data_IF_222216834262
#
_entry.id   IF_222216834262
#
_cell.length_a   1.000
_cell.length_b   1.000
_cell.length_c   1.000
_cell.angle_alpha   90.00
_cell.angle_beta   90.00
_cell.angle_gamma   90.00
#
_symmetry.space_group_name_H-M   'P 1'
#
loop_
_entity.id
_entity.type
_entity.pdbx_description
1 polymer ?
#
# COMPACT_ATOMS: atom_id res chain seq x y z
N UNK A 1 -65.77 -23.17 52.78
CA UNK A 1 -64.59 -22.44 52.24
C UNK A 1 -63.37 -23.57 52.28
N UNK A 2 -62.93 -24.16 51.15
CA UNK A 2 -61.46 -25.13 50.95
C UNK A 2 -60.73 -24.44 49.38
N UNK A 3 -59.41 -23.22 49.53
CA UNK A 3 -58.71 -22.53 49.02
C UNK A 3 -58.18 -23.90 48.12
N UNK A 4 -58.80 -24.53 47.12
CA UNK A 4 -57.37 -25.44 46.32
C UNK A 4 -56.05 -24.63 46.18
N UNK A 5 -55.29 -24.59 46.71
CA UNK A 5 -53.70 -24.53 46.14
C UNK A 5 -53.34 -24.97 44.70
N UNK A 6 -53.82 -24.39 43.93
CA UNK A 6 -53.45 -25.61 42.56
C UNK A 6 -51.57 -25.49 42.55
N UNK A 7 -51.66 -26.18 42.59
CA UNK A 7 -49.86 -26.57 42.48
C UNK A 7 -49.12 -26.51 41.19
N UNK A 8 -49.13 -25.40 41.22
CA UNK A 8 -48.56 -24.97 39.73
C UNK A 8 -46.87 -25.00 39.85
N UNK A 9 -46.18 -25.22 38.87
CA UNK A 9 -44.95 -26.01 38.67
C UNK A 9 -43.68 -24.96 38.43
N UNK A 10 -42.72 -25.31 38.53
CA UNK A 10 -41.62 -24.10 38.80
C UNK A 10 -40.69 -24.31 37.04
N UNK A 11 -40.46 -23.71 36.54
CA UNK A 11 -39.59 -23.83 35.22
C UNK A 11 -38.55 -24.59 35.14
N UNK A 12 -37.63 -24.39 36.41
CA UNK A 12 -36.48 -24.76 36.25
C UNK A 12 -36.39 -25.66 37.07
N UNK A 13 -36.87 -25.77 38.10
CA UNK A 13 -36.55 -26.99 39.11
C UNK A 13 -37.93 -28.29 38.95
N UNK A 14 -38.63 -28.13 38.64
CA UNK A 14 -39.84 -29.18 37.82
C UNK A 14 -39.95 -29.03 39.64
N UNK A 15 -40.27 -28.55 40.66
CA UNK A 15 -40.99 -28.77 41.98
C UNK A 15 -42.47 -27.73 42.16
N UNK A 16 -43.37 -28.85 42.88
CA UNK A 16 -44.55 -28.05 42.97
C UNK A 16 -44.61 -27.55 44.12
N UNK A 17 -44.24 -26.47 44.37
CA UNK A 17 -44.21 -25.11 45.58
C UNK A 17 -45.06 -23.58 45.11
N UNK A 18 -45.18 -23.20 46.17
CA UNK A 18 -45.33 -21.72 45.85
C UNK A 18 -44.44 -20.98 44.96
N UNK A 19 -45.27 -20.38 43.81
CA UNK A 19 -45.00 -19.93 42.28
C UNK A 19 -44.99 -18.02 42.39
N UNK A 20 -44.13 -17.87 41.74
CA UNK A 20 -44.24 -16.31 41.35
C UNK A 20 -43.75 -16.35 39.83
N UNK A 21 -44.73 -15.38 39.23
CA UNK A 21 -44.29 -15.35 37.82
C UNK A 21 -43.45 -13.87 37.98
N UNK A 22 -42.25 -14.13 36.63
CA UNK A 22 -41.71 -12.83 36.50
C UNK A 22 -42.60 -12.53 35.33
N UNK A 23 -42.65 -10.63 35.44
CA UNK A 23 -42.83 -9.99 34.48
C UNK A 23 -42.54 -9.90 33.17
N UNK A 24 -41.26 -10.14 33.51
CA UNK A 24 -40.16 -9.77 32.25
C UNK A 24 -39.91 -11.01 31.22
N UNK A 25 -40.06 -12.19 31.85
CA UNK A 25 -39.98 -13.34 30.97
C UNK A 25 -40.89 -14.43 30.97
N UNK A 26 -42.25 -14.08 31.33
CA UNK A 26 -43.65 -14.59 31.68
C UNK A 26 -43.56 -16.42 32.17
N UNK A 27 -41.87 -16.37 32.65
CA UNK A 27 -42.24 -17.48 33.44
C UNK A 27 -42.31 -17.69 34.40
N UNK A 28 -43.03 -19.45 35.71
CA UNK A 28 -43.04 -19.50 36.62
C UNK A 28 -42.20 -19.84 37.36
N UNK A 29 -41.46 -19.45 38.96
CA UNK A 29 -40.53 -20.08 39.32
C UNK A 29 -40.74 -19.76 40.72
N UNK A 30 -40.55 -20.88 41.73
CA UNK A 30 -40.19 -20.93 42.83
C UNK A 30 -39.21 -19.85 43.41
N UNK A 31 -39.48 -19.34 44.49
CA UNK A 31 -38.59 -18.32 45.07
C UNK A 31 -37.16 -17.97 45.27
N UNK A 32 -36.43 -19.30 45.57
CA UNK A 32 -35.37 -19.81 45.71
C UNK A 32 -34.80 -19.73 43.78
N UNK A 33 -35.67 -20.26 42.79
CA UNK A 33 -35.05 -19.91 41.88
C UNK A 33 -35.62 -18.11 41.04
N UNK A 34 -36.39 -17.92 41.23
CA UNK A 34 -36.65 -16.32 40.69
C UNK A 34 -35.34 -15.64 41.78
N UNK A 35 -34.77 -16.43 43.17
CA UNK A 35 -33.69 -14.82 42.98
C UNK A 35 -32.35 -15.33 42.35
N UNK A 36 -32.14 -16.54 41.98
CA UNK A 36 -31.01 -17.06 40.84
C UNK A 36 -31.33 -16.07 39.60
N UNK A 37 -32.56 -16.59 39.10
CA UNK A 37 -32.76 -15.54 37.92
C UNK A 37 -32.30 -14.09 37.64
N UNK A 38 -33.04 -13.76 38.75
CA UNK A 38 -32.65 -11.99 39.06
C UNK A 38 -30.88 -11.90 39.01
N UNK A 39 -30.53 -12.88 40.15
CA UNK A 39 -28.89 -12.37 40.12
C UNK A 39 -28.55 -12.67 38.51
N UNK A 40 -28.62 -13.34 38.07
CA UNK A 40 -28.04 -13.60 36.50
C UNK A 40 -28.45 -13.00 35.94
N UNK A 41 -29.78 -12.21 35.84
CA UNK A 41 -29.63 -10.77 34.93
C UNK A 41 -29.19 -9.65 35.15
N UNK A 42 -28.97 -9.25 36.80
CA UNK A 42 -28.47 -8.06 37.03
C UNK A 42 -26.42 -8.48 36.58
N UNK A 43 -25.88 -10.12 36.78
CA UNK A 43 -24.75 -10.20 35.97
C UNK A 43 -24.48 -10.15 34.86
N UNK A 44 -25.72 -10.21 34.17
CA UNK A 44 -25.71 -9.86 32.46
C UNK A 44 -25.62 -8.50 32.60
N UNK A 45 -26.58 -7.41 32.98
CA UNK A 45 -26.43 -6.30 33.01
C UNK A 45 -24.95 -5.47 33.72
N UNK A 46 -24.31 -6.22 34.48
CA UNK A 46 -22.83 -5.72 34.88
C UNK A 46 -22.14 -5.84 33.91
N UNK A 47 -21.89 -6.77 33.16
CA UNK A 47 -21.23 -7.08 32.08
C UNK A 47 -21.24 -6.12 31.14
N UNK A 48 -22.94 -6.12 30.80
CA UNK A 48 -22.62 -4.33 30.03
C UNK A 48 -22.49 -3.42 30.15
N UNK A 49 -22.31 -3.10 31.02
CA UNK A 49 -21.56 -1.80 32.20
C UNK A 49 -20.53 -1.77 31.85
N UNK A 50 -19.74 -3.05 32.12
CA UNK A 50 -18.51 -3.38 31.91
C UNK A 50 -18.19 -3.20 30.20
N UNK A 51 -18.56 -3.45 29.77
CA UNK A 51 -18.29 -3.43 28.16
C UNK A 51 -18.41 -2.32 27.77
N UNK A 52 -19.35 -1.08 28.20
CA UNK A 52 -20.02 0.00 27.80
C UNK A 52 -18.46 1.28 28.17
N UNK A 53 -18.10 0.83 29.61
CA UNK A 53 -16.79 1.87 30.25
C UNK A 53 -15.92 1.15 29.79
N UNK A 54 -15.16 0.24 29.05
CA UNK A 54 -14.33 0.08 28.13
C UNK A 54 -13.85 0.39 26.99
N UNK A 55 -15.65 0.14 26.77
CA UNK A 55 -15.70 1.13 25.06
C UNK A 55 -15.35 2.80 25.13
N UNK A 56 -15.70 3.73 26.67
CA UNK A 56 -15.37 4.71 27.02
C UNK A 56 -14.36 5.25 26.54
N UNK A 57 -13.79 4.40 27.61
CA UNK A 57 -12.32 4.05 27.78
C UNK A 57 -11.42 4.40 26.70
N UNK A 58 -11.71 3.36 25.19
CA UNK A 58 -11.08 2.76 23.80
C UNK A 58 -11.57 4.37 23.36
N UNK A 59 -12.47 5.22 23.47
CA UNK A 59 -12.63 6.21 22.76
C UNK A 59 -11.71 7.11 22.90
N UNK A 60 -11.58 7.79 24.56
CA UNK A 60 -10.68 8.27 25.28
C UNK A 60 -9.39 8.49 24.54
N UNK A 61 -8.93 7.21 25.17
CA UNK A 61 -7.75 6.53 24.49
C UNK A 61 -7.12 7.26 22.90
N UNK A 62 -8.68 6.76 22.18
CA UNK A 62 -8.01 7.20 20.56
C UNK A 62 -8.35 9.21 20.23
N UNK A 63 -8.97 9.48 21.50
CA UNK A 63 -9.10 11.32 21.46
C UNK A 63 -7.76 11.56 22.11
N UNK A 64 -7.10 11.62 22.63
CA UNK A 64 -5.66 11.42 23.38
C UNK A 64 -4.75 11.86 22.16
N UNK A 65 -4.66 10.50 21.51
CA UNK A 65 -3.82 9.80 20.39
C UNK A 65 -4.35 9.64 19.17
N UNK A 66 -4.55 10.76 18.37
CA UNK A 66 -5.16 10.86 16.87
C UNK A 66 -4.35 10.35 16.77
N UNK A 67 -2.88 10.35 16.84
CA UNK A 67 -1.91 10.50 15.48
C UNK A 67 -1.51 8.47 15.44
N UNK A 68 -1.74 7.91 16.79
CA UNK A 68 -1.39 6.47 16.34
C UNK A 68 -3.16 5.67 16.47
N UNK A 69 -4.21 6.55 15.83
CA UNK A 69 -5.08 5.77 14.83
C UNK A 69 -4.64 4.80 13.87
N UNK A 70 -5.12 3.58 14.01
CA UNK A 70 -4.69 2.90 12.61
C UNK A 70 -4.77 3.33 11.39
N UNK A 71 -5.65 4.51 11.26
CA UNK A 71 -6.26 5.68 10.01
C UNK A 71 -4.94 6.43 9.77
N UNK A 72 -4.46 6.87 10.52
CA UNK A 72 -2.70 7.96 10.29
C UNK A 72 -1.98 6.92 10.06
N UNK A 73 -1.89 6.20 11.10
CA UNK A 73 -1.02 5.34 10.24
C UNK A 73 -0.81 4.48 9.31
N UNK A 74 -1.70 4.10 8.93
CA UNK A 74 -1.62 3.89 7.16
C UNK A 74 -1.18 4.95 6.27
N UNK A 75 -2.43 6.24 5.95
CA UNK A 75 -1.41 7.53 5.57
C UNK A 75 0.03 7.90 5.49
N UNK A 76 0.90 7.84 7.17
CA UNK A 76 2.10 7.44 6.90
C UNK A 76 2.57 6.49 6.25
N UNK A 77 2.09 5.21 6.30
CA UNK A 77 3.13 4.41 5.64
C UNK A 77 2.62 4.60 4.22
N UNK A 78 1.75 4.88 3.55
CA UNK A 78 1.42 5.35 2.35
C UNK A 78 2.17 6.31 2.08
N UNK A 79 2.43 7.30 3.12
CA UNK A 79 3.79 8.32 2.41
C UNK A 79 4.89 7.74 2.14
N UNK A 80 5.36 7.19 3.46
CA UNK A 80 6.77 6.45 3.14
C UNK A 80 6.66 5.45 2.02
N UNK A 81 6.17 4.96 1.19
CA UNK A 81 5.61 4.01 0.47
C UNK A 81 5.48 4.63 -0.76
N UNK A 82 5.25 6.25 -0.68
CA UNK A 82 5.41 6.69 -2.02
C UNK A 82 6.31 6.67 -2.20
N UNK A 83 7.18 8.23 -1.09
CA UNK A 83 8.10 8.72 -1.12
C UNK A 83 8.99 7.44 -2.00
N UNK A 84 9.26 6.25 -1.52
CA UNK A 84 10.20 5.51 -1.97
C UNK A 84 10.17 4.96 -3.34
N UNK A 85 8.98 4.61 -3.74
CA UNK A 85 8.39 4.69 -5.22
C UNK A 85 8.94 5.61 -5.84
N UNK A 86 8.77 7.03 -5.82
CA UNK A 86 9.28 8.22 -6.38
C UNK A 86 11.01 8.14 -6.96
N UNK A 87 11.47 7.75 -5.40
CA UNK A 87 12.89 7.92 -4.91
C UNK A 87 13.74 6.44 -6.24
N UNK A 88 13.19 5.23 -6.35
CA UNK A 88 13.07 4.36 -6.85
C UNK A 88 13.58 4.55 -8.41
N UNK A 89 12.24 5.22 -8.98
CA UNK A 89 11.46 5.75 -10.23
C UNK A 89 12.24 6.25 -10.95
N UNK A 90 13.11 8.11 -10.11
CA UNK A 90 13.60 8.90 -10.30
C UNK A 90 15.36 7.91 -10.48
N UNK A 91 16.05 7.19 -9.38
CA UNK A 91 16.77 6.34 -9.70
C UNK A 91 17.22 5.55 -10.86
N UNK A 92 15.94 4.94 -11.43
CA UNK A 92 15.88 4.03 -12.58
C UNK A 92 16.51 5.11 -13.72
N UNK A 93 15.53 6.12 -14.00
CA UNK A 93 15.72 6.85 -15.24
C UNK A 93 17.02 7.65 -15.24
N UNK A 94 17.71 7.73 -14.11
CA UNK A 94 18.70 8.41 -14.14
C UNK A 94 19.74 7.54 -15.04
N UNK A 95 20.02 6.22 -14.21
CA UNK A 95 20.50 5.21 -15.09
C UNK A 95 20.49 5.07 -16.27
N UNK A 96 19.68 4.90 -16.54
CA UNK A 96 18.92 4.89 -18.29
C UNK A 96 19.54 5.73 -18.89
N UNK A 97 19.32 7.17 -18.76
CA UNK A 97 19.92 8.25 -19.06
C UNK A 97 21.28 7.96 -19.21
N UNK A 98 22.16 7.77 -18.24
CA UNK A 98 23.44 7.65 -17.74
C UNK A 98 24.00 6.59 -19.06
N UNK A 99 23.24 5.18 -18.91
CA UNK A 99 23.77 4.19 -20.02
C UNK A 99 23.28 5.22 -21.53
N UNK A 100 22.83 5.74 -21.83
CA UNK A 100 22.31 5.74 -23.43
C UNK A 100 23.72 7.40 -23.55
N UNK A 101 23.81 7.61 -22.16
CA UNK A 101 24.95 9.09 -22.77
C UNK A 101 25.72 8.19 -23.15
N UNK A 102 26.52 7.33 -22.26
CA UNK A 102 27.26 6.47 -22.39
C UNK A 102 27.75 6.39 -23.90
N UNK A 103 26.98 5.39 -24.44
CA UNK A 103 26.73 4.74 -25.35
C UNK A 103 27.13 6.11 -26.61
N UNK A 104 26.06 7.09 -26.46
CA UNK A 104 26.50 8.18 -27.50
C UNK A 104 27.83 8.64 -27.25
N UNK A 105 28.61 8.68 -26.24
CA UNK A 105 29.60 9.26 -26.12
C UNK A 105 30.74 8.37 -26.74
N UNK A 106 30.38 6.81 -26.83
CA UNK A 106 31.89 5.87 -26.81
C UNK A 106 31.16 5.77 -28.71
N UNK A 107 29.78 6.03 -29.01
CA UNK A 107 29.93 6.46 -30.73
C UNK A 107 30.64 7.62 -31.28
N UNK A 108 30.48 8.84 -30.86
CA UNK A 108 30.99 10.18 -30.72
C UNK A 108 33.08 9.48 -30.51
N UNK A 109 33.35 8.75 -29.82
CA UNK A 109 34.70 8.58 -29.91
C UNK A 109 35.43 7.57 -30.73
N UNK A 110 34.36 6.86 -30.86
CA UNK A 110 34.76 5.61 -32.18
C UNK A 110 35.19 6.63 -33.37
N UNK A 111 33.90 7.45 -33.51
CA UNK A 111 33.97 8.23 -35.02
C UNK A 111 34.85 9.01 -35.35
N UNK A 112 35.77 9.82 -33.98
CA UNK A 112 36.71 10.45 -33.84
C UNK A 112 38.04 10.04 -34.13
N UNK A 113 37.98 8.53 -33.32
CA UNK A 113 39.44 7.70 -33.95
C UNK A 113 39.67 7.23 -34.89
N UNK A 114 38.26 7.67 -35.71
CA UNK A 114 38.27 7.00 -37.12
C UNK A 114 38.77 8.08 -37.96
N UNK A 115 38.43 9.09 -37.88
CA UNK A 115 38.72 10.34 -38.39
C UNK A 115 40.18 10.48 -38.26
N UNK A 116 40.90 10.79 -36.83
CA UNK A 116 42.59 10.79 -36.45
C UNK A 116 43.14 9.66 -37.24
N UNK A 117 42.33 8.17 -37.62
CA UNK A 117 43.28 7.11 -38.61
C UNK A 117 43.29 8.16 -39.80
N UNK A 118 42.51 8.45 -40.47
CA UNK A 118 42.34 8.98 -41.84
C UNK A 118 43.15 10.16 -41.79
N UNK A 119 43.03 10.63 -41.16
CA UNK A 119 44.45 11.70 -40.70
C UNK A 119 45.47 11.19 -40.85
N UNK A 120 46.09 10.45 -40.14
CA UNK A 120 47.29 10.02 -39.93
C UNK A 120 47.84 9.41 -41.25
N UNK A 121 47.00 8.68 -41.88
CA UNK A 121 47.02 7.70 -42.80
C UNK A 121 47.65 8.33 -44.43
N UNK A 122 47.17 9.48 -44.51
CA UNK A 122 46.95 10.46 -45.13
C UNK A 122 48.39 11.40 -45.37
N UNK A 123 48.46 11.14 -43.66
CA UNK A 123 49.54 12.17 -43.70
C UNK A 123 51.22 11.18 -44.26
N UNK A 124 51.05 10.00 -43.47
CA UNK A 124 52.29 8.86 -43.69
C UNK A 124 52.60 8.66 -45.23
N UNK A 125 51.27 8.42 -46.02
CA UNK A 125 51.07 8.09 -47.86
C UNK A 125 51.30 9.64 -48.54
N UNK A 126 51.61 10.81 -47.74
CA UNK A 126 51.51 12.17 -48.47
C UNK A 126 50.94 12.32 -49.78
N UNK A 127 49.45 11.84 -49.40
CA UNK A 127 48.41 12.09 -50.10
C UNK A 127 47.14 13.35 -49.85
N UNK A 128 47.99 13.91 -49.17
CA UNK A 128 47.54 15.17 -48.82
C UNK A 128 47.25 15.52 -49.35
N UNK A 129 45.90 16.15 -50.06
CA UNK A 129 45.41 17.26 -51.31
C UNK A 129 44.19 18.49 -50.66
N UNK A 130 43.50 18.91 -51.44
CA UNK A 130 42.41 19.61 -51.41
C UNK A 130 41.02 18.96 -51.24
N UNK A 131 41.40 17.42 -51.69
CA UNK A 131 39.57 17.22 -51.84
C UNK A 131 39.97 16.39 -50.49
N UNK A 132 41.06 15.69 -50.43
CA UNK A 132 40.99 14.66 -48.42
C UNK A 132 41.00 15.62 -47.55
N UNK A 133 41.49 17.21 -47.52
CA UNK A 133 41.40 18.33 -46.51
C UNK A 133 39.79 18.38 -46.18
N UNK A 134 39.11 18.80 -47.66
CA UNK A 134 37.76 19.40 -47.35
C UNK A 134 36.96 18.44 -47.09
N UNK A 135 36.75 16.54 -47.01
CA UNK A 135 36.35 15.93 -46.75
C UNK A 135 36.69 15.21 -45.01
N UNK A 136 37.87 15.71 -44.82
CA UNK A 136 38.53 15.75 -43.46
C UNK A 136 37.27 16.73 -42.53
N UNK A 137 37.56 18.05 -43.25
CA UNK A 137 36.62 19.08 -42.40
C UNK A 137 35.22 18.50 -42.87
N UNK A 138 34.72 18.46 -43.75
CA UNK A 138 33.23 17.91 -43.82
C UNK A 138 33.09 16.91 -42.44
N UNK A 139 33.50 16.03 -42.25
CA UNK A 139 33.34 14.67 -41.32
C UNK A 139 33.69 15.12 -39.77
N UNK A 140 34.81 16.13 -39.45
CA UNK A 140 35.15 16.90 -38.26
C UNK A 140 33.97 17.70 -38.12
N UNK A 141 32.98 18.89 -38.91
CA UNK A 141 31.99 19.66 -38.60
C UNK A 141 30.46 18.85 -38.47
N UNK A 142 30.53 17.31 -39.22
CA UNK A 142 29.37 16.13 -38.80
C UNK A 142 29.52 15.77 -37.32
N UNK A 143 30.51 15.19 -36.93
CA UNK A 143 31.00 14.95 -36.00
C UNK A 143 30.63 15.48 -34.70
N UNK A 144 30.93 17.19 -34.82
CA UNK A 144 31.17 18.56 -34.06
C UNK A 144 29.66 18.63 -33.82
N UNK A 145 28.53 18.69 -34.82
CA UNK A 145 27.04 18.87 -34.87
C UNK A 145 26.71 17.37 -34.38
N UNK A 146 26.74 16.50 -34.32
CA UNK A 146 26.12 15.46 -33.19
C UNK A 146 26.69 15.05 -32.25
N UNK A 147 27.88 15.92 -31.50
CA UNK A 147 28.21 15.81 -30.40
C UNK A 147 27.23 17.12 -29.85
N UNK A 148 27.11 18.21 -30.04
CA UNK A 148 26.31 19.44 -29.14
C UNK A 148 25.22 19.49 -29.83
N UNK A 149 24.28 18.50 -30.71
CA UNK A 149 22.93 18.26 -31.56
C UNK A 149 22.19 18.07 -30.10
N UNK A 150 21.06 18.32 -30.29
CA UNK A 150 20.09 17.95 -29.14
C UNK A 150 19.74 16.75 -29.24
N UNK A 151 20.58 15.89 -28.44
CA UNK A 151 20.06 14.11 -28.44
C UNK A 151 19.12 14.61 -27.84
N UNK A 152 17.69 14.31 -28.71
CA UNK A 152 16.79 14.35 -28.36
C UNK A 152 15.98 13.31 -27.24
N UNK A 153 16.47 13.09 -25.65
CA UNK A 153 16.38 12.19 -25.02
C UNK A 153 14.99 13.04 -24.16
N UNK A 154 13.82 12.78 -24.81
CA UNK A 154 12.72 13.05 -24.39
C UNK A 154 12.21 12.00 -23.09
N UNK A 155 12.86 12.95 -22.03
CA UNK A 155 11.58 12.27 -20.89
C UNK A 155 10.90 12.94 -20.36
N UNK A 156 9.65 12.72 -21.28
CA UNK A 156 8.21 12.67 -20.60
C UNK A 156 7.77 12.61 -19.00
N UNK A 157 7.54 13.54 -18.37
CA UNK A 157 7.09 13.13 -17.13
C UNK A 157 5.94 12.43 -17.17
N UNK A 158 5.32 11.80 -17.75
CA UNK A 158 4.38 10.94 -18.00
C UNK A 158 5.20 9.91 -18.31
N UNK A 159 5.92 8.92 -18.28
CA UNK A 159 6.65 7.93 -18.30
C UNK A 159 7.05 7.83 -16.90
N UNK A 160 7.35 8.82 -16.09
CA UNK A 160 7.58 8.17 -14.85
C UNK A 160 5.83 8.30 -13.64
N UNK A 161 4.98 8.81 -14.17
CA UNK A 161 3.96 8.66 -13.64
C UNK A 161 3.06 6.96 -14.13
N UNK A 162 3.44 6.55 -15.38
CA UNK A 162 3.14 5.50 -16.04
C UNK A 162 3.64 3.99 -15.37
N UNK A 163 4.59 4.66 -14.92
CA UNK A 163 5.60 3.13 -14.07
C UNK A 163 5.29 2.82 -12.80
N UNK A 164 4.84 4.25 -11.98
CA UNK A 164 4.14 4.44 -10.61
C UNK A 164 2.44 3.61 -11.17
N UNK A 165 1.60 3.67 -11.92
CA UNK A 165 0.28 3.26 -11.78
C UNK A 165 0.02 1.69 -12.25
N UNK A 166 1.06 1.53 -13.15
CA UNK A 166 1.04 -0.12 -13.62
C UNK A 166 1.26 -0.95 -12.49
N UNK A 167 2.19 -0.45 -11.07
CA UNK A 167 2.51 -1.45 -9.77
C UNK A 167 1.37 -1.10 -9.35
N UNK A 168 0.41 -0.13 -8.80
CA UNK A 168 -1.14 0.46 -8.45
C UNK A 168 -1.89 -0.63 -8.61
N UNK A 169 -1.91 -0.74 -9.87
CA UNK A 169 -2.88 -1.84 -10.33
C UNK A 169 -2.57 -2.79 -9.81
N UNK A 170 -1.44 -3.30 -10.09
CA UNK A 170 -0.99 -5.01 -9.70
C UNK A 170 -1.32 -5.07 -8.30
N UNK A 171 -0.81 -3.74 -7.47
CA UNK A 171 -0.85 -4.75 -5.97
C UNK A 171 -2.28 -4.31 -4.92
N UNK A 172 -3.53 -3.64 -5.97
CA UNK A 172 -4.73 -3.93 -5.67
C UNK A 172 -5.28 -5.19 -6.09
N UNK A 173 -5.12 -5.49 -7.06
CA UNK A 173 -5.40 -6.81 -7.55
C UNK A 173 -4.99 -8.16 -6.71
N UNK A 174 -3.65 -8.12 -6.11
CA UNK A 174 -3.11 -9.11 -5.19
C UNK A 174 -3.52 -8.77 -3.69
N UNK A 175 -4.18 -7.78 -3.57
CA UNK A 175 -5.00 -7.69 -1.87
C UNK A 175 -6.51 -7.87 -2.13
N UNK A 176 -7.17 -7.92 -3.54
CA UNK A 176 -8.21 -8.47 -3.74
C UNK A 176 -8.42 -10.07 -3.83
N UNK A 177 -6.69 -10.94 -4.07
CA UNK A 177 -6.57 -11.87 -4.42
C UNK A 177 -6.66 -13.04 -3.08
N UNK A 178 -6.03 -11.90 -2.14
CA UNK A 178 -5.85 -12.19 -0.76
C UNK A 178 -6.56 -12.59 0.14
N UNK A 179 -7.42 -11.70 0.05
CA UNK A 179 -8.88 -11.64 0.55
C UNK A 179 -10.32 -12.37 0.44
N UNK A 180 -10.01 -13.25 -0.66
CA UNK A 180 -10.83 -14.16 -1.01
C UNK A 180 -10.55 -15.57 -0.85
N UNK A 181 -9.39 -15.64 0.30
CA UNK A 181 -8.27 -17.09 0.40
C UNK A 181 -8.85 -17.99 1.85
N UNK A 182 -9.72 -17.31 2.22
CA UNK A 182 -9.84 -17.83 3.90
C UNK A 182 -11.45 -17.97 4.38
N UNK A 183 -11.86 -18.69 3.26
CA UNK A 183 -13.01 -19.53 3.83
C UNK A 183 -13.09 -20.95 3.37
N UNK A 184 -12.32 -21.85 4.42
CA UNK A 184 -12.64 -23.25 4.12
C UNK A 184 -11.36 -24.02 4.54
N UNK A 185 -11.70 -24.14 5.90
CA UNK A 185 -11.24 -25.76 6.37
C UNK A 185 -12.04 -25.44 7.95
#
# INVERSE_FOLDING_TARGET
MATAIDKTQCCLCNKHKIIYPCPGCSNQFCFEDLVRHRQKLNEEFNAIINDYDQFGENIHQLKQNLHDSPFVKRINQWEIDSIELIQRTAQRCRRTIIEEIQVFIYDIEEKFKKLIGEIKYLQEENEVNENNLKDLKEKLIKITKEFYGPSTISLSKKDIYKISSRKFQLNQQKNHISANGNKMV
#
